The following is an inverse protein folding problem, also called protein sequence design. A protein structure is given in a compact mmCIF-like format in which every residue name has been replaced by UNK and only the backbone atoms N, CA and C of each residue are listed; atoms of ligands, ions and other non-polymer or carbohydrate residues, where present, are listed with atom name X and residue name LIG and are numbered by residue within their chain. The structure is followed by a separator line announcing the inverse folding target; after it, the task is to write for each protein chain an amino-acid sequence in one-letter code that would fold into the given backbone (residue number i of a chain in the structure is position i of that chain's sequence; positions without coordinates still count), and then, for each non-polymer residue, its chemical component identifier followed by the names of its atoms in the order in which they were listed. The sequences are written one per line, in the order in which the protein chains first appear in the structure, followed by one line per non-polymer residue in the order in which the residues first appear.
data_IF_954183050851
#
_entry.id   IF_954183050851
#
_cell.length_a   1.000
_cell.length_b   1.000
_cell.length_c   1.000
_cell.angle_alpha   90.00
_cell.angle_beta   90.00
_cell.angle_gamma   90.00
#
_symmetry.space_group_name_H-M   'P 1'
#
loop_
_entity.id
_entity.type
_entity.pdbx_description
1 polymer ?
#
# COMPACT_ATOMS: atom_id res chain seq x y z
N UNK A 1 2.66 9.05 6.79
CA UNK A 1 2.69 8.01 5.74
C UNK A 1 4.51 7.85 5.99
N UNK A 2 4.78 6.11 6.60
CA UNK A 2 5.60 5.96 6.40
C UNK A 2 6.53 5.16 5.11
N UNK A 3 7.92 5.71 5.08
CA UNK A 3 8.55 4.66 3.87
C UNK A 3 9.09 3.75 4.43
N UNK A 4 9.17 2.52 3.90
CA UNK A 4 9.31 1.33 4.47
C UNK A 4 10.50 0.88 3.46
N UNK A 5 10.16 1.43 1.66
CA UNK A 5 11.57 0.89 1.28
C UNK A 5 11.95 1.98 0.03
N UNK A 6 12.62 2.40 -0.25
CA UNK A 6 12.79 3.56 -1.22
C UNK A 6 13.04 2.99 -2.67
N UNK A 7 14.09 1.75 -2.62
CA UNK A 7 14.19 1.46 -3.92
C UNK A 7 13.82 0.09 -3.99
N UNK A 8 12.49 -0.38 -3.95
CA UNK A 8 12.22 -2.05 -3.67
C UNK A 8 12.09 -2.62 -5.43
N UNK A 9 12.07 -3.71 -6.20
CA UNK A 9 12.24 -4.54 -6.86
C UNK A 9 10.32 -4.85 -7.19
N UNK A 10 9.81 -4.70 -7.86
CA UNK A 10 8.55 -5.48 -7.71
C UNK A 10 8.42 -6.05 -8.96
N UNK A 11 7.54 -7.02 -9.46
CA UNK A 11 7.19 -7.69 -10.41
C UNK A 11 5.71 -7.07 -10.70
N UNK A 12 5.30 -6.67 -11.87
CA UNK A 12 4.20 -6.07 -12.21
C UNK A 12 3.29 -7.14 -12.35
N UNK A 13 2.13 -7.06 -13.01
CA UNK A 13 1.22 -7.90 -13.38
C UNK A 13 1.34 -8.23 -15.08
N UNK A 14 2.34 -7.49 -15.36
CA UNK A 14 2.52 -7.56 -16.97
C UNK A 14 4.02 -8.16 -16.87
N UNK A 15 4.97 -9.07 -16.29
CA UNK A 15 5.92 -9.34 -15.92
C UNK A 15 6.77 -8.55 -15.73
N UNK A 16 6.81 -6.82 -16.22
CA UNK A 16 8.27 -5.86 -15.76
C UNK A 16 8.69 -6.12 -14.44
N UNK A 17 9.74 -5.93 -13.85
CA UNK A 17 10.08 -5.39 -12.93
C UNK A 17 10.89 -3.79 -12.77
N UNK A 18 9.61 -3.48 -11.89
CA UNK A 18 10.26 -2.00 -11.93
C UNK A 18 10.86 -1.68 -10.41
N UNK A 19 11.24 -0.40 -10.31
CA UNK A 19 12.15 0.13 -9.28
C UNK A 19 10.59 0.91 -8.96
N UNK A 20 10.33 0.98 -7.18
CA UNK A 20 9.28 1.46 -6.98
C UNK A 20 9.70 1.80 -5.09
N UNK A 21 9.00 2.99 -4.59
CA UNK A 21 8.91 3.14 -3.36
C UNK A 21 7.71 2.63 -2.47
N UNK A 22 8.10 1.85 -1.33
CA UNK A 22 7.24 1.64 -0.49
C UNK A 22 7.38 1.94 0.34
N UNK A 23 5.70 2.10 0.79
CA UNK A 23 5.06 3.10 1.60
C UNK A 23 3.53 2.33 2.92
N UNK A 24 3.98 2.54 4.09
CA UNK A 24 2.97 1.98 4.97
C UNK A 24 1.93 3.39 4.87
N UNK A 25 0.74 3.21 4.46
CA UNK A 25 -0.19 4.25 4.64
C UNK A 25 -1.26 3.72 5.21
N UNK A 26 -1.53 4.42 6.52
CA UNK A 26 -2.68 4.48 7.36
C UNK A 26 -4.23 5.13 6.50
N UNK A 27 -5.19 4.39 6.80
CA UNK A 27 -6.36 4.81 6.06
C UNK A 27 -7.58 4.35 7.19
N UNK A 28 -8.48 5.33 6.95
CA UNK A 28 -9.84 5.11 7.86
C UNK A 28 -10.48 3.65 7.33
N UNK A 29 -9.95 2.53 8.18
CA UNK A 29 -10.14 0.92 7.76
C UNK A 29 -8.94 -0.05 8.17
N UNK A 30 -8.21 0.61 8.54
CA UNK A 30 -6.58 0.04 8.84
C UNK A 30 -5.80 0.41 8.47
N UNK A 31 -4.36 -0.32 8.06
CA UNK A 31 -3.16 -0.09 7.56
C UNK A 31 -3.00 -1.13 6.07
N UNK A 32 -2.16 -0.33 5.07
CA UNK A 32 -2.26 -0.44 4.06
C UNK A 32 -0.43 -0.01 3.41
N UNK A 33 0.13 -1.39 3.05
CA UNK A 33 1.52 -0.85 1.87
C UNK A 33 0.99 -0.47 0.34
N UNK A 34 1.43 0.46 0.02
CA UNK A 34 1.35 1.09 -0.87
C UNK A 34 2.50 1.24 -2.22
N UNK A 35 2.77 0.57 -3.46
CA UNK A 35 3.77 0.55 -3.97
C UNK A 35 4.03 1.31 -4.87
N UNK A 36 4.78 2.69 -4.77
CA UNK A 36 4.82 4.03 -5.85
C UNK A 36 5.77 4.02 -6.65
N UNK A 37 5.15 4.18 -8.05
CA UNK A 37 6.15 4.13 -8.69
C UNK A 37 6.89 5.26 -8.68
N UNK A 38 8.33 5.50 -9.70
CA UNK A 38 9.53 7.06 -9.44
C UNK A 38 8.45 8.04 -10.35
N UNK A 39 7.35 7.94 -11.32
CA UNK A 39 6.72 8.54 -11.27
C UNK A 39 5.24 9.46 -10.08
N UNK A 40 5.56 8.80 -9.19
CA UNK A 40 4.56 8.96 -7.79
C UNK A 40 3.15 8.39 -7.67
N UNK A 41 2.80 7.38 -9.38
CA UNK A 41 1.63 6.56 -9.09
C UNK A 41 1.92 5.47 -8.38
N UNK A 42 0.43 5.34 -7.72
CA UNK A 42 0.51 3.62 -7.14
C UNK A 42 0.00 2.45 -7.65
N UNK A 43 1.11 1.49 -8.10
CA UNK A 43 1.21 0.78 -8.72
C UNK A 43 0.11 -0.45 -8.18
N UNK A 44 0.35 -0.91 -6.99
CA UNK A 44 -0.06 -1.61 -6.27
C UNK A 44 -0.39 -1.24 -5.00
N UNK A 45 -1.72 -1.91 -4.31
CA UNK A 45 -1.74 -1.60 -2.49
C UNK A 45 -2.27 -3.17 -2.04
N UNK A 46 -1.74 -3.17 -0.95
CA UNK A 46 -1.57 -4.64 -0.09
C UNK A 46 -2.47 -4.65 1.53
N UNK A 47 -3.25 -4.16 1.32
CA UNK A 47 -4.21 -4.33 2.73
C UNK A 47 -3.52 -5.23 3.84
N UNK A 48 -2.82 -4.67 5.02
CA UNK A 48 -2.22 -5.16 5.70
C UNK A 48 -3.06 -5.82 7.04
N UNK A 49 -4.11 -5.32 7.42
CA UNK A 49 -4.74 -4.71 8.82
C UNK A 49 -6.11 -4.67 7.94
N UNK A 50 -7.27 -5.34 7.85
CA UNK A 50 -8.45 -4.45 7.93
C UNK A 50 -8.96 -4.02 9.65
N UNK A 51 -9.17 -3.00 10.12
CA UNK A 51 -9.88 -2.51 11.41
C UNK A 51 -10.57 -3.19 11.26
N UNK A 52 -11.14 -4.12 12.12
CA UNK A 52 -12.59 -4.59 12.47
C UNK A 52 -13.34 -3.24 13.19
N UNK A 53 -13.56 -2.28 13.08
CA UNK A 53 -14.47 -1.20 13.01
C UNK A 53 -15.31 -1.52 11.34
N UNK A 54 -15.75 -2.33 11.34
CA UNK A 54 -16.79 -2.56 10.27
C UNK A 54 -18.20 -2.71 10.97
N UNK A 55 -18.45 -2.75 12.20
CA UNK A 55 -19.32 -2.61 13.32
C UNK A 55 -19.43 -1.96 14.90
N UNK A 56 -19.28 -0.60 14.67
CA UNK A 56 -19.78 -0.27 15.55
C UNK A 56 -21.26 -0.03 15.60
N UNK A 57 -22.17 -0.66 15.79
CA UNK A 57 -24.01 -0.27 15.34
C UNK A 57 -23.98 0.87 16.38
N UNK A 58 -24.06 1.99 15.97
CA UNK A 58 -24.57 3.16 16.83
C UNK A 58 -26.24 2.88 16.94
N UNK A 59 -26.78 2.28 17.30
CA UNK A 59 -28.25 2.55 17.94
C UNK A 59 -29.19 1.88 18.95
#
# INVERSE_FOLDING_TARGET
MNIIAEKAMVKTKTGNVVECKVALAHVSGGKQVQYISADGKIIRTEKLSRSPYRHQIIS
#
